data_IF_402808531389
#
_entry.id   IF_402808531389
#
_cell.length_a   1.000
_cell.length_b   1.000
_cell.length_c   1.000
_cell.angle_alpha   90.00
_cell.angle_beta   90.00
_cell.angle_gamma   90.00
#
_symmetry.space_group_name_H-M   'P 1'
#
loop_
_entity.id
_entity.type
_entity.pdbx_description
1 polymer ?
#
# COMPACT_ATOMS: atom_id res chain seq x y z
N UNK A 1 36.72 14.24 -6.75
CA UNK A 1 35.11 14.83 -6.89
C UNK A 1 34.17 13.58 -6.75
N UNK A 2 33.97 13.05 -6.01
CA UNK A 2 33.14 11.84 -5.52
C UNK A 2 31.71 11.90 -5.53
N UNK A 3 31.23 11.03 -6.68
CA UNK A 3 29.78 10.59 -6.25
C UNK A 3 28.55 11.19 -6.21
N UNK A 4 27.91 11.56 -7.76
CA UNK A 4 26.67 12.27 -8.11
C UNK A 4 26.27 10.98 -8.85
N UNK A 5 26.64 10.20 -8.85
CA UNK A 5 25.84 8.93 -10.26
C UNK A 5 25.12 8.25 -9.42
N UNK A 6 25.35 7.82 -8.23
CA UNK A 6 24.77 6.74 -7.68
C UNK A 6 23.08 7.19 -7.01
N UNK A 7 22.84 8.30 -7.26
CA UNK A 7 21.62 8.42 -6.23
C UNK A 7 20.25 8.22 -7.27
N UNK A 8 20.46 8.23 -8.63
CA UNK A 8 19.05 7.44 -9.09
C UNK A 8 19.21 6.34 -9.72
N UNK A 9 20.24 5.40 -9.51
CA UNK A 9 20.00 4.28 -9.63
C UNK A 9 19.09 3.31 -9.38
N UNK A 10 19.23 2.92 -7.83
CA UNK A 10 18.02 2.54 -7.57
C UNK A 10 16.47 2.63 -7.50
N UNK A 11 16.52 3.85 -8.01
CA UNK A 11 15.18 4.13 -8.43
C UNK A 11 14.93 3.64 -10.23
N UNK A 12 15.66 3.87 -10.77
CA UNK A 12 16.07 3.10 -12.69
C UNK A 12 16.29 1.33 -12.19
N UNK A 13 16.21 0.81 -10.62
CA UNK A 13 15.86 -0.69 -11.24
C UNK A 13 14.56 -1.04 -10.45
N UNK A 14 13.88 0.14 -10.02
CA UNK A 14 12.13 -0.04 -9.21
C UNK A 14 11.71 0.25 -10.57
N UNK A 15 12.03 1.53 -11.06
CA UNK A 15 10.91 1.83 -12.03
C UNK A 15 11.08 0.43 -13.58
N UNK A 16 12.18 0.09 -13.82
CA UNK A 16 12.61 -1.08 -14.83
C UNK A 16 11.46 -2.15 -14.29
N UNK A 17 11.64 -2.38 -13.00
CA UNK A 17 10.89 -3.68 -12.76
C UNK A 17 9.04 -3.66 -12.70
N UNK A 18 8.69 -2.22 -12.68
CA UNK A 18 7.39 -2.04 -12.75
C UNK A 18 6.84 -1.41 -13.92
N UNK A 19 8.00 -1.55 -14.93
CA UNK A 19 7.69 -0.94 -16.26
C UNK A 19 6.93 0.52 -16.43
N UNK A 20 7.69 1.11 -15.51
CA UNK A 20 7.04 2.67 -15.04
C UNK A 20 8.05 3.71 -15.12
N UNK A 21 7.53 4.87 -15.30
CA UNK A 21 9.50 5.85 -15.68
C UNK A 21 9.68 6.56 -14.15
N UNK A 22 10.91 6.50 -13.91
CA UNK A 22 11.73 6.57 -12.84
C UNK A 22 10.70 7.94 -11.90
N UNK A 23 9.71 9.21 -12.04
CA UNK A 23 9.19 10.05 -11.54
C UNK A 23 8.30 9.25 -11.13
N UNK A 24 7.65 8.09 -11.75
CA UNK A 24 6.22 7.55 -11.15
C UNK A 24 6.50 6.68 -10.30
N UNK A 25 7.58 5.97 -10.00
CA UNK A 25 7.99 5.08 -9.02
C UNK A 25 8.56 6.05 -7.83
N UNK A 26 8.83 7.37 -8.00
CA UNK A 26 9.22 8.01 -7.14
C UNK A 26 7.80 8.49 -6.46
N UNK A 27 6.79 9.07 -7.56
CA UNK A 27 5.04 8.98 -6.99
C UNK A 27 4.54 7.99 -5.81
N UNK A 28 4.84 6.79 -6.80
CA UNK A 28 3.79 5.15 -5.69
C UNK A 28 4.93 5.49 -4.94
N UNK A 29 6.20 5.72 -4.34
CA UNK A 29 6.65 5.22 -3.27
C UNK A 29 6.05 5.67 -2.11
N UNK A 30 6.20 7.43 -2.74
CA UNK A 30 5.01 8.84 -1.59
C UNK A 30 3.56 8.07 -1.61
N UNK A 31 3.04 7.43 -2.35
CA UNK A 31 1.59 6.95 -2.26
C UNK A 31 1.85 6.11 -1.00
N UNK A 32 2.53 4.60 -0.92
CA UNK A 32 2.99 3.84 0.07
C UNK A 32 3.20 4.15 0.93
N UNK A 33 4.37 5.32 1.13
CA UNK A 33 4.70 5.81 2.74
C UNK A 33 3.73 6.48 3.30
N UNK A 34 2.69 7.26 2.65
CA UNK A 34 1.85 8.17 3.00
C UNK A 34 0.55 7.04 3.73
N UNK A 35 -0.08 5.90 2.80
CA UNK A 35 -0.95 4.99 3.22
C UNK A 35 -0.30 3.92 4.33
N UNK A 36 0.92 3.71 4.53
CA UNK A 36 1.33 2.81 5.39
C UNK A 36 1.45 3.86 6.60
N UNK A 37 1.68 5.50 6.83
CA UNK A 37 1.65 6.02 7.99
C UNK A 37 -0.31 6.19 8.34
N UNK A 38 -0.77 6.39 7.41
CA UNK A 38 -2.20 6.97 7.41
C UNK A 38 -2.80 5.33 8.30
N UNK A 39 -2.44 3.98 8.12
CA UNK A 39 -2.87 3.03 8.65
C UNK A 39 -2.11 2.97 9.83
N UNK A 40 -1.06 3.42 10.24
CA UNK A 40 -0.33 3.31 11.83
C UNK A 40 -0.97 3.98 12.72
N UNK A 41 -1.25 5.15 11.99
CA UNK A 41 -2.19 6.25 12.60
C UNK A 41 -3.64 5.77 12.98
N UNK A 42 -4.37 4.80 12.20
CA UNK A 42 -5.49 4.44 12.18
C UNK A 42 -5.47 3.26 13.42
N UNK A 43 -4.44 2.79 13.52
CA UNK A 43 -4.07 1.41 14.22
C UNK A 43 -3.99 1.97 15.89
N UNK A 44 -3.19 2.69 16.32
CA UNK A 44 -2.88 3.08 17.48
C UNK A 44 -3.86 4.61 17.91
N UNK A 45 -5.02 5.01 17.95
CA UNK A 45 -6.44 4.84 18.70
C UNK A 45 -6.87 3.96 19.06
N UNK A 46 -7.27 2.97 17.88
CA UNK A 46 -8.03 2.14 17.84
C UNK A 46 -7.53 0.97 18.93
N UNK A 47 -6.00 0.54 19.16
CA UNK A 47 -5.65 -0.26 20.06
C UNK A 47 -5.69 0.59 21.69
N UNK A 48 -5.60 2.12 21.69
CA UNK A 48 -5.56 2.65 22.95
C UNK A 48 -7.35 2.53 23.45
N UNK A 49 -7.89 2.53 22.61
CA UNK A 49 -9.57 2.46 23.13
C UNK A 49 -9.55 0.77 23.17
N UNK A 50 -9.27 -0.10 22.85
CA UNK A 50 -8.98 -1.38 23.13
C UNK A 50 -8.42 -1.84 24.21
N UNK A 51 -6.82 -1.30 24.81
CA UNK A 51 -6.44 -1.78 25.59
C UNK A 51 -6.69 -1.22 26.81
N UNK A 52 -7.50 -0.02 27.30
CA UNK A 52 -8.12 0.06 28.38
C UNK A 52 -8.54 -1.00 29.30
N UNK A 53 -9.73 -1.96 28.62
CA UNK A 53 -9.93 -2.95 29.22
C UNK A 53 -9.15 -4.45 29.16
N UNK A 54 -7.76 -4.54 29.18
CA UNK A 54 -6.96 -5.60 29.64
C UNK A 54 -6.91 -6.61 28.65
N UNK A 55 -7.90 -6.90 27.90
CA UNK A 55 -7.41 -7.98 26.90
C UNK A 55 -8.05 -7.57 25.61
N UNK A 56 -7.03 -7.18 24.53
CA UNK A 56 -7.78 -6.88 23.20
C UNK A 56 -8.14 -7.79 22.17
N UNK A 57 -9.56 -8.47 21.93
CA UNK A 57 -9.79 -9.68 21.58
C UNK A 57 -9.24 -9.63 20.43
N UNK A 58 -8.59 -11.03 20.34
CA UNK A 58 -7.98 -12.01 19.38
C UNK A 58 -8.51 -11.63 17.93
N UNK A 59 -10.08 -11.63 18.07
CA UNK A 59 -10.92 -11.40 16.83
C UNK A 59 -11.27 -9.85 16.50
N UNK A 60 -11.05 -9.01 17.43
CA UNK A 60 -10.99 -7.48 16.72
C UNK A 60 -9.25 -7.45 15.81
N UNK A 61 -8.65 -7.90 16.37
CA UNK A 61 -7.18 -8.02 15.80
C UNK A 61 -7.45 -8.81 14.39
N UNK A 62 -7.40 -10.16 14.21
CA UNK A 62 -8.15 -10.67 13.09
C UNK A 62 -8.82 -9.77 12.27
N UNK A 63 -10.20 -9.27 12.54
CA UNK A 63 -10.81 -8.52 11.62
C UNK A 63 -10.35 -7.24 11.29
N UNK A 64 -9.71 -6.45 12.35
CA UNK A 64 -8.45 -5.39 11.74
C UNK A 64 -7.74 -5.60 10.31
N UNK A 65 -6.90 -6.84 10.74
CA UNK A 65 -6.20 -6.99 9.42
C UNK A 65 -6.47 -7.62 8.26
N UNK A 66 -8.01 -8.10 8.56
CA UNK A 66 -8.65 -8.93 7.60
C UNK A 66 -9.45 -7.23 6.59
N UNK A 67 -9.80 -6.05 7.48
CA UNK A 67 -10.33 -5.10 6.81
C UNK A 67 -9.57 -3.96 6.52
N UNK A 68 -8.54 -4.15 7.25
CA UNK A 68 -7.27 -3.37 6.64
C UNK A 68 -6.70 -3.54 5.10
N UNK A 69 -6.89 -4.32 4.94
CA UNK A 69 -6.99 -5.71 3.35
C UNK A 69 -7.97 -4.24 2.02
N UNK A 70 -8.94 -4.37 2.18
CA UNK A 70 -9.93 -3.59 1.32
C UNK A 70 -9.61 -2.38 1.69
N UNK A 71 -9.30 -1.56 2.91
CA UNK A 71 -9.50 -0.54 3.30
C UNK A 71 -7.88 0.59 2.37
N UNK A 72 -6.72 -0.46 2.64
CA UNK A 72 -5.32 -0.27 1.76
C UNK A 72 -5.58 -0.38 0.18
N UNK A 73 -6.04 -0.81 -0.33
CA UNK A 73 -6.83 -0.82 -1.66
C UNK A 73 -7.52 0.43 -2.36
N UNK A 74 -8.43 0.95 -1.75
CA UNK A 74 -9.15 2.35 -1.44
C UNK A 74 -8.57 3.47 -1.52
N UNK A 75 -7.63 3.35 -0.24
CA UNK A 75 -6.20 3.88 0.23
C UNK A 75 -5.62 4.55 -1.48
N UNK A 76 -5.07 3.16 -2.10
CA UNK A 76 -4.01 3.24 -2.97
C UNK A 76 -4.76 3.67 -4.06
N UNK A 77 -6.23 3.51 -4.45
CA UNK A 77 -6.45 4.15 -5.23
C UNK A 77 -7.23 5.88 -5.15
N UNK A 78 -7.38 6.74 -3.69
CA UNK A 78 -7.60 7.61 -3.71
C UNK A 78 -6.63 8.45 -3.75
N UNK A 79 -5.24 8.12 -3.15
CA UNK A 79 -4.06 8.72 -3.35
C UNK A 79 -3.29 8.69 -5.12
N UNK A 80 -3.73 7.42 -5.69
CA UNK A 80 -3.53 7.39 -7.33
C UNK A 80 -4.83 8.12 -8.24
N UNK A 81 -5.63 8.94 -7.42
CA UNK A 81 -6.45 10.04 -8.21
C UNK A 81 -5.67 11.05 -7.71
N UNK A 82 -5.72 11.46 -6.40
CA UNK A 82 -4.63 12.68 -6.26
C UNK A 82 -3.89 12.76 -6.88
N UNK A 83 -3.18 12.28 -7.13
CA UNK A 83 -1.39 12.59 -8.16
C UNK A 83 -1.61 11.84 -9.33
N UNK A 84 -2.71 11.64 -10.13
CA UNK A 84 -2.89 11.39 -11.76
C UNK A 84 -2.54 10.15 -11.94
N UNK A 85 -2.24 9.36 -10.96
CA UNK A 85 -1.78 7.66 -11.38
C UNK A 85 -2.65 6.79 -11.34
N UNK A 86 -4.19 6.92 -11.72
CA UNK A 86 -5.41 6.30 -10.55
C UNK A 86 -5.16 4.75 -11.88
N UNK A 87 -4.87 4.56 -13.26
CA UNK A 87 -4.74 3.83 -14.02
C UNK A 87 -4.15 3.10 -13.32
N UNK A 88 -2.70 3.30 -13.18
CA UNK A 88 -1.63 2.37 -12.51
C UNK A 88 -2.46 1.75 -11.91
N UNK A 89 -2.56 2.06 -10.43
CA UNK A 89 -3.20 1.68 -9.19
C UNK A 89 -4.34 0.67 -9.35
N UNK A 90 -5.13 1.02 -10.60
CA UNK A 90 -6.46 0.13 -10.85
C UNK A 90 -5.79 -0.88 -11.63
N UNK A 91 -4.56 -0.79 -12.23
CA UNK A 91 -4.72 -1.59 -13.09
C UNK A 91 -3.78 -2.88 -12.48
N UNK A 92 -2.84 -2.16 -10.98
CA UNK A 92 -2.43 -2.95 -10.13
C UNK A 92 -3.34 -3.63 -9.29
N UNK A 93 -3.94 -2.83 -8.59
CA UNK A 93 -5.10 -3.44 -7.87
C UNK A 93 -6.16 -4.58 -8.17
N UNK A 94 -6.62 -4.57 -9.89
CA UNK A 94 -6.49 -5.53 -10.24
C UNK A 94 -6.43 -6.94 -10.83
N UNK A 95 -4.85 -7.02 -11.03
CA UNK A 95 -4.00 -7.91 -10.70
C UNK A 95 -3.59 -8.44 -10.16
N UNK A 96 -4.20 -7.86 -8.34
CA UNK A 96 -3.85 -8.43 -7.40
C UNK A 96 -5.23 -9.40 -6.89
N UNK A 97 -6.34 -8.91 -7.02
CA UNK A 97 -7.53 -9.22 -6.91
C UNK A 97 -7.80 -10.05 -7.69
N UNK A 98 -7.24 -10.64 -8.98
CA UNK A 98 -7.17 -11.55 -9.84
C UNK A 98 -6.74 -12.84 -9.72
N UNK A 99 -5.34 -12.30 -8.74
CA UNK A 99 -4.67 -13.44 -8.24
C UNK A 99 -5.33 -14.06 -7.18
N UNK A 100 -5.93 -13.00 -6.20
CA UNK A 100 -6.83 -13.74 -4.81
C UNK A 100 -7.93 -14.71 -5.83
N UNK A 101 -8.76 -13.81 -5.96
CA UNK A 101 -9.95 -14.78 -6.86
C UNK A 101 -9.87 -15.66 -7.38
N UNK A 102 -8.73 -15.58 -8.37
CA UNK A 102 -8.00 -16.42 -9.84
C UNK A 102 -7.80 -18.08 -8.59
N UNK A 103 -7.66 -17.55 -7.29
CA UNK A 103 -6.48 -18.99 -6.30
C UNK A 103 -8.25 -19.57 -6.01
N UNK A 104 -9.17 -18.60 -5.59
CA UNK A 104 -10.17 -19.10 -5.42
C UNK A 104 -11.25 -19.65 -6.23
N UNK A 105 -11.03 -19.47 -7.33
CA UNK A 105 -11.95 -19.95 -8.70
C UNK A 105 -11.22 -21.31 -9.53
N UNK A 106 -9.63 -21.53 -8.89
CA UNK A 106 -9.27 -23.06 -9.55
C UNK A 106 -9.29 -24.24 -8.48
N UNK A 107 -10.33 -24.25 -7.74
CA UNK A 107 -10.96 -25.12 -7.13
C UNK A 107 -12.13 -25.53 -7.58
#
# INVERSE_FOLDING_TARGET
>A
MRNDAHRGEWLQRLARRWKISPGRALVVLLVFACTGTTVVLIKRPLLDRVAGDGQVPVIFSVLYYFLILPVYNLLLLIYGLLLGQFGFFWAFEKRLLKRVFGWLRSR
#
